data_IF_433563240907
#
_entry.id   IF_433563240907
#
_cell.length_a   1.000
_cell.length_b   1.000
_cell.length_c   1.000
_cell.angle_alpha   90.00
_cell.angle_beta   90.00
_cell.angle_gamma   90.00
#
_symmetry.space_group_name_H-M   'P 1'
#
loop_
_entity.id
_entity.type
_entity.pdbx_description
1 polymer ?
#
# COMPACT_ATOMS: atom_id res chain seq x y z
N UNK A 1 -39.59 -50.38 24.75
CA UNK A 1 -40.66 -49.24 25.04
C UNK A 1 -39.34 -48.15 25.12
N UNK A 2 -40.41 -47.22 24.67
CA UNK A 2 -39.41 -46.21 24.12
C UNK A 2 -38.69 -45.17 25.43
N UNK A 3 -37.33 -44.96 24.67
CA UNK A 3 -36.55 -43.72 26.00
C UNK A 3 -36.97 -42.52 25.42
N UNK A 4 -36.90 -41.52 26.27
CA UNK A 4 -37.61 -40.02 26.38
C UNK A 4 -36.98 -39.14 25.47
N UNK A 5 -36.74 -38.63 24.35
CA UNK A 5 -36.52 -37.90 24.09
C UNK A 5 -36.97 -36.51 23.85
N UNK A 6 -36.49 -35.94 25.25
CA UNK A 6 -37.22 -34.40 25.36
C UNK A 6 -36.21 -33.43 24.77
N UNK A 7 -36.94 -32.84 23.85
CA UNK A 7 -36.25 -31.89 23.01
C UNK A 7 -35.60 -30.39 23.78
N UNK A 8 -35.04 -30.45 24.59
CA UNK A 8 -34.38 -29.12 24.86
C UNK A 8 -34.20 -28.08 24.06
N UNK A 9 -35.34 -26.69 23.83
CA UNK A 9 -35.38 -25.64 22.54
C UNK A 9 -33.89 -25.24 22.98
N UNK A 10 -33.06 -24.83 21.87
CA UNK A 10 -31.96 -24.36 21.48
C UNK A 10 -31.66 -22.86 22.19
N UNK A 11 -30.65 -22.70 23.28
CA UNK A 11 -30.30 -21.76 23.89
C UNK A 11 -29.88 -20.81 22.59
N UNK A 12 -30.77 -19.86 22.22
CA UNK A 12 -30.27 -18.66 20.96
C UNK A 12 -29.29 -17.98 22.39
N UNK A 13 -27.99 -18.63 22.13
CA UNK A 13 -27.02 -17.26 22.68
C UNK A 13 -26.92 -15.89 22.25
N UNK A 14 -27.28 -15.00 22.42
CA UNK A 14 -27.14 -13.90 22.42
C UNK A 14 -26.04 -13.52 22.79
N UNK A 15 -25.12 -13.29 21.79
CA UNK A 15 -24.00 -12.51 21.77
C UNK A 15 -24.13 -10.78 21.24
N UNK A 16 -24.14 -10.98 22.40
CA UNK A 16 -24.16 -8.94 22.76
C UNK A 16 -22.89 -8.76 22.07
N UNK A 17 -23.31 -8.00 20.68
CA UNK A 17 -21.94 -7.92 19.81
C UNK A 17 -20.97 -6.91 20.91
N UNK A 18 -19.57 -7.41 21.35
CA UNK A 18 -18.88 -5.73 22.08
C UNK A 18 -19.04 -5.53 21.02
N UNK A 19 -18.51 -3.92 21.74
CA UNK A 19 -17.79 -3.57 20.20
C UNK A 19 -16.56 -3.68 19.72
N UNK A 20 -16.50 -3.60 18.62
CA UNK A 20 -15.37 -3.82 17.60
C UNK A 20 -14.18 -3.06 18.08
N UNK A 21 -13.12 -3.49 18.77
CA UNK A 21 -11.81 -2.64 19.39
C UNK A 21 -10.52 -2.45 18.04
N UNK A 22 -10.72 -1.55 17.15
CA UNK A 22 -9.03 -1.37 16.39
C UNK A 22 -8.77 -0.86 17.14
N UNK A 23 -7.07 -1.47 17.32
CA UNK A 23 -5.97 -0.38 17.68
C UNK A 23 -4.81 -0.45 16.46
N UNK A 24 -4.96 0.29 15.56
CA UNK A 24 -4.09 1.47 14.18
C UNK A 24 -3.23 2.39 15.26
N UNK A 25 -2.55 2.31 15.66
CA UNK A 25 -1.36 2.66 15.75
C UNK A 25 -1.11 3.75 14.68
N UNK A 26 -1.27 5.24 14.45
CA UNK A 26 -1.11 6.24 14.21
C UNK A 26 0.12 6.38 13.70
N UNK A 27 1.17 6.23 14.80
CA UNK A 27 2.67 6.46 14.81
C UNK A 27 2.90 5.22 13.73
N UNK A 28 2.41 4.16 13.36
CA UNK A 28 2.92 3.32 12.34
C UNK A 28 2.53 3.13 10.96
N UNK A 29 1.40 3.96 10.47
CA UNK A 29 1.04 4.37 9.48
C UNK A 29 2.20 5.64 8.97
N UNK A 30 2.55 6.56 10.31
CA UNK A 30 3.44 7.54 9.86
C UNK A 30 4.91 7.42 9.48
N UNK A 31 5.53 6.21 9.99
CA UNK A 31 6.33 6.00 9.94
C UNK A 31 6.76 5.32 8.84
N UNK A 32 5.97 4.56 8.30
CA UNK A 32 5.13 3.82 6.75
C UNK A 32 5.45 4.37 6.01
N UNK A 33 4.59 5.60 6.05
CA UNK A 33 4.59 6.83 5.01
C UNK A 33 6.03 7.46 5.07
N UNK A 34 6.48 7.83 5.91
CA UNK A 34 8.06 8.22 5.74
C UNK A 34 9.07 7.51 4.90
N UNK A 35 8.80 6.33 5.48
CA UNK A 35 9.79 5.25 5.02
C UNK A 35 9.55 5.17 3.03
N UNK A 36 8.12 5.04 2.76
CA UNK A 36 7.63 4.80 1.27
C UNK A 36 8.24 6.55 0.58
N UNK A 37 7.97 7.99 1.22
CA UNK A 37 8.64 8.97 0.64
C UNK A 37 10.01 9.24 0.91
N UNK A 38 10.57 8.69 1.53
CA UNK A 38 12.20 8.58 1.63
C UNK A 38 12.33 7.52 0.45
N UNK A 39 12.16 6.74 0.47
CA UNK A 39 12.38 5.69 -0.88
C UNK A 39 11.93 6.14 -2.07
N UNK A 40 10.93 7.08 -2.56
CA UNK A 40 10.28 7.73 -3.35
C UNK A 40 11.67 9.22 -4.17
N UNK A 41 11.95 9.65 -2.59
CA UNK A 41 12.76 10.82 -2.99
C UNK A 41 14.42 9.81 -3.52
N UNK A 42 14.61 8.34 -3.12
CA UNK A 42 15.97 8.19 -3.79
C UNK A 42 15.61 7.46 -4.80
N UNK A 43 14.61 7.31 -5.47
CA UNK A 43 13.90 7.02 -6.63
C UNK A 43 13.70 8.00 -7.39
N UNK A 44 14.25 9.23 -7.07
CA UNK A 44 14.72 10.77 -7.67
C UNK A 44 13.13 11.02 -8.31
N UNK A 45 11.75 10.59 -7.61
CA UNK A 45 10.52 11.01 -7.66
C UNK A 45 10.70 12.67 -6.95
N UNK A 46 10.11 13.73 -7.87
CA UNK A 46 10.31 15.15 -7.71
C UNK A 46 9.68 15.22 -6.23
N UNK A 47 10.00 15.95 -5.08
CA UNK A 47 10.01 15.91 -3.63
C UNK A 47 8.22 16.65 -3.42
N UNK A 48 7.94 17.25 -4.17
CA UNK A 48 6.81 17.33 -4.45
C UNK A 48 5.47 16.18 -4.59
N UNK A 49 5.81 15.88 -5.66
CA UNK A 49 5.04 14.50 -6.29
C UNK A 49 5.07 13.58 -5.62
N UNK A 50 6.15 13.48 -4.46
CA UNK A 50 6.55 12.26 -3.77
C UNK A 50 5.48 12.57 -2.85
N UNK A 51 5.56 13.71 -1.98
CA UNK A 51 4.16 14.08 -1.03
C UNK A 51 3.03 14.23 -1.54
N UNK A 52 2.95 13.98 -2.43
CA UNK A 52 0.85 14.17 -2.71
C UNK A 52 1.20 12.99 -2.78
N UNK A 53 2.02 12.20 -3.72
CA UNK A 53 1.55 10.43 -3.79
C UNK A 53 1.78 9.85 -2.36
N UNK A 54 2.52 10.31 -1.69
CA UNK A 54 2.25 9.24 -0.80
C UNK A 54 0.88 9.90 0.46
N UNK A 55 0.52 11.01 0.33
CA UNK A 55 -0.62 11.93 1.11
C UNK A 55 -1.73 11.09 0.33
N UNK A 56 -1.82 10.23 -0.77
CA UNK A 56 -3.20 10.00 -1.24
C UNK A 56 -2.95 8.65 -0.60
N UNK A 57 -2.01 8.07 -1.32
CA UNK A 57 -1.92 6.39 -0.33
C UNK A 57 -1.79 6.49 0.86
N UNK A 58 -1.84 7.50 1.71
CA UNK A 58 -2.20 7.30 3.45
C UNK A 58 -3.54 7.34 3.01
N UNK A 59 -4.09 8.57 2.61
CA UNK A 59 -5.74 8.82 2.30
C UNK A 59 -6.56 7.24 2.22
N UNK A 60 -5.99 6.98 1.12
CA UNK A 60 -6.47 5.70 0.39
C UNK A 60 -6.85 4.69 1.95
N UNK A 61 -5.46 4.51 2.45
CA UNK A 61 -5.06 3.47 3.55
C UNK A 61 -6.12 3.72 4.49
N UNK A 62 -6.71 4.53 5.07
CA UNK A 62 -7.34 5.47 5.85
C UNK A 62 -9.02 4.87 5.16
N UNK A 63 -9.14 5.75 4.02
CA UNK A 63 -10.41 5.36 3.41
C UNK A 63 -10.95 3.80 3.44
N UNK A 64 -9.97 2.81 2.81
CA UNK A 64 -9.85 1.59 2.58
C UNK A 64 -10.12 0.48 3.62
N UNK A 65 -8.95 0.98 5.27
CA UNK A 65 -9.01 0.32 6.09
C UNK A 65 -9.91 0.70 7.02
N UNK A 66 -11.07 1.81 7.22
CA UNK A 66 -11.94 2.05 7.83
C UNK A 66 -13.08 1.36 7.04
N UNK A 67 -13.20 1.63 5.38
CA UNK A 67 -14.46 0.50 4.92
C UNK A 67 -14.36 -0.59 5.33
N UNK A 68 -13.25 -1.97 5.27
CA UNK A 68 -12.54 -2.77 5.65
C UNK A 68 -13.14 -3.19 7.08
N UNK A 69 -13.11 -2.22 8.11
CA UNK A 69 -13.45 -2.13 9.22
C UNK A 69 -15.38 -2.15 9.77
N UNK A 70 -16.06 -1.52 9.01
CA UNK A 70 -17.69 -1.72 8.79
C UNK A 70 -17.68 -2.96 8.46
N UNK A 71 -17.19 -4.21 7.59
CA UNK A 71 -17.48 -5.23 7.29
C UNK A 71 -16.94 -6.54 8.05
N UNK A 72 -15.41 -6.17 8.45
CA UNK A 72 -14.73 -7.34 9.40
C UNK A 72 -15.37 -7.92 10.53
N UNK A 73 -15.99 -9.03 11.21
CA UNK A 73 -16.63 -9.56 12.20
C UNK A 73 -14.92 -9.96 13.29
N UNK A 74 -14.59 -9.55 13.62
CA UNK A 74 -13.12 -9.58 14.49
C UNK A 74 -12.73 -8.66 15.60
N UNK A 75 -12.09 -9.30 16.23
CA UNK A 75 -11.89 -8.36 17.43
C UNK A 75 -11.38 -7.34 17.49
N UNK A 76 -10.01 -7.76 16.56
CA UNK A 76 -8.42 -6.90 15.95
C UNK A 76 -8.77 -7.07 14.87
N UNK A 77 -7.72 -6.14 14.07
CA UNK A 77 -6.68 -5.89 12.75
C UNK A 77 -5.47 -5.98 13.02
N UNK A 78 -4.64 -6.16 12.25
CA UNK A 78 -2.69 -5.96 12.65
C UNK A 78 -3.18 -4.90 11.44
N UNK A 79 -1.88 -3.77 12.29
CA UNK A 79 -1.31 -2.49 11.26
C UNK A 79 -1.00 -2.79 9.94
N UNK A 80 -0.74 -4.13 9.74
CA UNK A 80 -0.21 -4.94 8.47
C UNK A 80 -1.37 -4.91 7.18
N UNK A 81 -2.22 -5.51 8.47
CA UNK A 81 -3.48 -5.80 7.68
C UNK A 81 -4.59 -4.41 6.90
N UNK A 82 -4.14 -3.26 8.61
CA UNK A 82 -5.40 -2.12 8.28
C UNK A 82 -4.32 -1.42 7.13
N UNK A 83 -3.16 -1.13 6.52
CA UNK A 83 -2.43 -0.59 5.76
C UNK A 83 -2.36 -1.35 4.62
N UNK A 84 -1.98 -3.00 4.57
CA UNK A 84 -2.13 -3.56 2.87
C UNK A 84 -3.24 -3.80 2.66
N UNK A 85 -4.44 -4.08 3.52
CA UNK A 85 -6.25 -4.04 2.65
C UNK A 85 -6.30 -2.93 2.38
N UNK A 86 -6.04 -1.92 3.58
CA UNK A 86 -6.61 -0.36 3.41
C UNK A 86 -6.02 0.17 1.84
N UNK A 87 -4.76 0.18 1.46
CA UNK A 87 -4.34 0.31 0.35
C UNK A 87 -4.92 -0.52 -0.87
N UNK A 88 -5.34 -1.34 -0.95
CA UNK A 88 -5.72 -1.82 -2.06
C UNK A 88 -7.31 -1.71 -2.10
N UNK A 89 -8.16 -1.70 -0.85
CA UNK A 89 -9.39 -1.24 -1.15
C UNK A 89 -9.70 0.17 -1.36
N UNK A 90 -9.10 0.49 -0.74
CA UNK A 90 -8.93 2.23 -0.74
C UNK A 90 -8.40 2.97 -2.16
N UNK A 91 -7.22 2.06 -2.83
CA UNK A 91 -7.65 2.49 -4.28
C UNK A 91 -8.36 2.15 -5.29
N UNK A 92 -8.96 1.22 -5.17
CA UNK A 92 -10.27 0.40 -5.64
C UNK A 92 -11.52 1.87 -5.68
N UNK A 93 -11.56 1.66 -4.47
CA UNK A 93 -12.46 3.16 -4.25
C UNK A 93 -12.57 4.63 -4.48
N UNK A 94 -10.76 4.43 -4.28
CA UNK A 94 -10.39 6.21 -4.63
C UNK A 94 -10.21 6.15 -6.61
N UNK A 95 -9.97 5.55 -7.07
CA UNK A 95 -10.32 5.82 -8.70
C UNK A 95 -11.53 5.25 -9.19
N UNK A 96 -12.38 4.17 -8.27
CA UNK A 96 -13.47 4.20 -9.08
C UNK A 96 -14.46 5.40 -8.77
N UNK A 97 -14.55 5.91 -7.93
CA UNK A 97 -15.36 7.40 -7.83
C UNK A 97 -14.88 8.07 -8.68
N UNK A 98 -13.53 8.75 -8.52
CA UNK A 98 -12.92 9.35 -9.86
C UNK A 98 -13.25 8.83 -11.00
N UNK A 99 -13.33 7.48 -11.48
CA UNK A 99 -13.67 7.33 -12.89
C UNK A 99 -15.18 7.25 -13.36
N UNK A 100 -16.25 6.62 -12.42
CA UNK A 100 -17.85 7.19 -11.97
C UNK A 100 -17.77 8.73 -12.24
N UNK A 101 -17.16 9.98 -11.42
CA UNK A 101 -17.90 10.62 -11.25
C UNK A 101 -16.99 12.03 -12.76
N UNK A 102 -15.88 11.30 -13.58
CA UNK A 102 -15.22 12.26 -14.11
C UNK A 102 -15.55 13.11 -15.28
N UNK A 103 -16.88 12.04 -15.63
CA UNK A 103 -17.79 13.36 -16.36
C UNK A 103 -18.62 14.19 -15.97
N UNK A 104 -19.06 14.65 -14.52
CA UNK A 104 -20.06 15.25 -13.88
C UNK A 104 -18.80 16.65 -13.01
N UNK A 105 -19.56 17.08 -12.76
CA UNK A 105 -18.94 18.97 -11.90
C UNK A 105 -18.72 18.53 -10.73
N UNK A 106 -18.38 17.08 -10.29
CA UNK A 106 -17.42 16.80 -9.07
C UNK A 106 -16.48 16.30 -8.86
N UNK A 107 -16.05 16.25 -10.49
CA UNK A 107 -14.77 15.17 -11.32
C UNK A 107 -13.06 15.66 -10.56
N UNK A 108 -13.30 17.54 -10.26
CA UNK A 108 -11.63 17.62 -9.74
C UNK A 108 -11.54 17.11 -8.32
N UNK A 109 -12.48 16.48 -7.49
CA UNK A 109 -12.49 16.23 -6.06
C UNK A 109 -13.31 14.68 -5.66
N UNK A 110 -14.19 14.08 -6.99
CA UNK A 110 -14.66 12.83 -6.54
C UNK A 110 -13.63 11.94 -6.16
N UNK A 111 -12.35 11.77 -6.75
CA UNK A 111 -11.35 10.50 -5.90
C UNK A 111 -11.55 10.80 -4.41
N UNK A 112 -11.72 11.87 -3.58
CA UNK A 112 -11.56 12.34 -2.22
C UNK A 112 -12.72 11.66 -1.55
N UNK A 113 -13.88 11.27 -2.08
CA UNK A 113 -15.41 10.66 -1.49
C UNK A 113 -14.97 9.65 -0.62
N UNK A 114 -14.34 8.11 -1.13
CA UNK A 114 -13.90 7.31 0.04
C UNK A 114 -13.27 8.01 1.03
N UNK A 115 -12.61 8.65 1.69
CA UNK A 115 -12.41 9.35 2.89
C UNK A 115 -13.62 9.47 3.77
N UNK A 116 -14.69 9.47 3.46
CA UNK A 116 -16.17 9.66 4.31
C UNK A 116 -15.87 8.44 4.51
N UNK A 117 -15.87 7.44 4.48
CA UNK A 117 -15.53 5.95 5.37
C UNK A 117 -15.05 6.27 6.95
N UNK A 118 -13.76 7.03 6.86
CA UNK A 118 -13.37 7.26 8.15
C UNK A 118 -14.16 7.38 9.25
N UNK A 119 -14.80 8.87 9.02
CA UNK A 119 -16.12 9.34 10.05
C UNK A 119 -17.32 8.55 10.41
N UNK A 120 -17.72 7.92 9.64
CA UNK A 120 -18.33 6.74 9.44
C UNK A 120 -17.86 5.23 9.84
N UNK A 121 -16.71 5.26 10.36
CA UNK A 121 -16.64 3.82 11.28
C UNK A 121 -15.92 4.58 12.24
N UNK A 122 -15.85 5.56 12.65
CA UNK A 122 -15.83 6.00 14.16
C UNK A 122 -17.02 6.49 14.53
N UNK A 123 -18.17 6.87 14.11
CA UNK A 123 -19.48 7.40 14.37
C UNK A 123 -19.83 5.58 14.71
N UNK A 124 -19.56 4.76 14.07
CA UNK A 124 -20.24 3.35 14.24
C UNK A 124 -19.74 2.95 14.97
N UNK A 125 -18.67 3.23 16.39
CA UNK A 125 -18.05 2.87 16.60
C UNK A 125 -17.13 1.19 16.17
N UNK A 126 -16.91 1.71 15.53
CA UNK A 126 -15.79 0.40 14.43
C UNK A 126 -14.89 0.47 14.41
N UNK A 127 -13.92 1.52 14.43
CA UNK A 127 -12.33 2.18 14.67
C UNK A 127 -12.64 3.20 15.99
N UNK A 128 -11.40 2.69 16.72
CA UNK A 128 -10.85 3.43 17.91
C UNK A 128 -9.27 3.74 16.69
N UNK A 129 -8.75 5.20 16.95
CA UNK A 129 -7.47 4.69 17.16
C UNK A 129 -6.34 5.18 18.25
N UNK A 130 -6.09 4.27 18.51
CA UNK A 130 -4.79 4.37 19.43
C UNK A 130 -3.76 5.61 19.05
N UNK A 131 -4.05 6.62 19.92
CA UNK A 131 -2.42 7.15 19.40
C UNK A 131 -1.49 7.25 20.43
N UNK A 132 -1.10 6.14 21.31
CA UNK A 132 -0.47 5.63 22.61
C UNK A 132 0.67 4.88 21.68
N UNK A 133 1.47 5.44 22.50
CA UNK A 133 3.35 5.60 21.59
C UNK A 133 3.32 3.71 21.66
N UNK A 134 3.05 2.69 20.46
CA UNK A 134 3.60 1.30 20.18
C UNK A 134 5.32 1.50 20.36
N UNK A 135 5.63 1.78 21.59
CA UNK A 135 6.91 1.13 22.57
C UNK A 135 7.57 -0.37 22.00
N UNK A 136 7.74 -0.23 21.14
CA UNK A 136 8.01 -2.37 20.64
C UNK A 136 9.10 -2.34 19.75
N UNK A 137 10.67 -2.40 20.00
CA UNK A 137 11.45 -2.58 18.93
C UNK A 137 11.12 -3.88 17.73
N UNK A 138 10.53 -4.45 18.64
CA UNK A 138 9.25 -5.33 17.23
C UNK A 138 8.74 -4.67 15.81
N UNK A 139 8.36 -3.39 16.16
CA UNK A 139 7.76 -2.51 14.95
C UNK A 139 8.84 -2.31 14.26
N UNK A 140 10.05 -1.95 14.80
CA UNK A 140 11.19 -1.64 13.78
C UNK A 140 11.85 -2.35 13.42
N UNK A 141 11.97 -3.81 13.48
CA UNK A 141 12.26 -5.20 12.92
C UNK A 141 11.49 -5.56 12.20
N UNK A 142 10.00 -5.36 12.11
CA UNK A 142 9.22 -5.59 11.38
C UNK A 142 8.81 -4.87 9.98
N UNK A 143 9.08 -3.71 10.29
CA UNK A 143 9.68 -2.74 9.27
C UNK A 143 10.72 -2.86 8.49
N UNK A 144 11.84 -3.01 9.09
CA UNK A 144 13.05 -3.12 8.17
C UNK A 144 13.05 -4.58 7.20
N UNK A 145 11.94 -5.44 7.44
CA UNK A 145 11.87 -6.73 7.06
C UNK A 145 11.11 -6.73 6.10
N UNK A 146 9.90 -5.72 6.13
CA UNK A 146 9.00 -5.61 5.28
C UNK A 146 9.58 -4.03 3.99
N UNK A 147 10.82 -3.05 4.57
CA UNK A 147 11.39 -2.73 3.23
C UNK A 147 12.42 -3.62 3.04
N UNK A 148 13.16 -4.32 3.55
CA UNK A 148 14.06 -5.45 2.68
C UNK A 148 13.34 -6.46 1.69
N UNK A 149 12.12 -6.60 1.84
CA UNK A 149 11.38 -7.24 1.04
C UNK A 149 10.89 -6.65 -0.19
N UNK A 150 10.31 -5.32 0.07
CA UNK A 150 10.01 -4.43 -0.64
C UNK A 150 10.79 -4.41 -2.34
N UNK A 151 12.41 -3.85 -1.19
CA UNK A 151 13.45 -3.78 -2.15
C UNK A 151 13.52 -5.09 -2.88
N UNK A 152 13.58 -6.04 -2.54
CA UNK A 152 13.56 -7.32 -3.14
C UNK A 152 13.39 -7.16 -4.23
N UNK A 153 11.84 -7.63 -4.10
CA UNK A 153 10.75 -7.88 -5.02
C UNK A 153 10.93 -6.31 -6.06
N UNK A 154 10.94 -5.03 -5.82
CA UNK A 154 11.56 -4.07 -6.77
C UNK A 154 13.26 -5.10 -7.72
N UNK A 155 13.69 -5.90 -7.07
CA UNK A 155 15.19 -5.91 -7.80
C UNK A 155 15.35 -6.40 -8.92
N UNK A 156 14.44 -7.32 -9.38
CA UNK A 156 14.45 -7.56 -11.00
C UNK A 156 14.30 -6.38 -11.97
N UNK A 157 13.46 -5.46 -11.59
CA UNK A 157 13.25 -4.24 -12.28
C UNK A 157 14.21 -3.32 -11.90
N UNK A 158 14.38 -3.04 -11.01
CA UNK A 158 14.98 -2.06 -10.21
C UNK A 158 16.25 -2.29 -9.56
N UNK A 159 17.53 -2.84 -10.35
CA UNK A 159 18.45 -3.42 -9.97
C UNK A 159 19.40 -2.85 -8.77
N UNK A 160 19.10 -1.52 -8.37
CA UNK A 160 19.77 -1.02 -7.68
C UNK A 160 19.06 -0.84 -6.02
N UNK A 161 18.20 -1.63 -5.57
CA UNK A 161 17.97 -1.30 -4.41
C UNK A 161 18.06 -2.66 -3.89
N UNK A 162 18.77 -3.88 -4.71
CA UNK A 162 19.49 -4.94 -4.36
C UNK A 162 20.31 -5.33 -3.19
N UNK A 163 21.46 -4.32 -2.78
CA UNK A 163 22.64 -3.74 -1.81
C UNK A 163 21.78 -3.70 -1.43
N UNK A 164 20.83 -3.11 -1.28
CA UNK A 164 20.17 -2.38 0.13
C UNK A 164 19.17 -3.03 0.63
N UNK A 165 18.04 -4.08 0.00
CA UNK A 165 17.40 -5.02 0.30
C UNK A 165 18.74 -6.47 1.20
N UNK A 166 19.32 -6.88 0.51
CA UNK A 166 20.25 -7.06 1.47
C UNK A 166 21.14 -6.82 2.99
N UNK A 167 21.50 -5.70 2.79
CA UNK A 167 21.40 -4.81 3.53
C UNK A 167 20.41 -4.76 4.67
N UNK A 168 19.38 -4.62 4.61
CA UNK A 168 18.37 -4.95 5.65
C UNK A 168 18.39 -6.37 6.15
N UNK A 169 17.89 -7.16 5.16
CA UNK A 169 18.05 -8.36 5.66
C UNK A 169 19.39 -8.73 6.82
N UNK A 170 20.23 -8.30 6.64
CA UNK A 170 21.33 -8.42 7.54
C UNK A 170 21.51 -7.78 8.59
N UNK A 171 21.02 -6.64 8.43
CA UNK A 171 20.29 -6.08 10.03
C UNK A 171 19.69 -6.46 10.75
N UNK A 172 18.46 -7.65 10.14
CA UNK A 172 17.22 -7.63 10.37
C UNK A 172 17.80 -9.20 11.25
N UNK A 173 19.17 -10.11 10.38
CA UNK A 173 19.64 -11.22 10.71
C UNK A 173 20.15 -10.99 12.17
N UNK A 174 20.87 -9.94 12.13
CA UNK A 174 21.64 -9.41 13.86
C UNK A 174 21.20 -9.39 14.65
N UNK A 175 19.84 -8.51 14.66
CA UNK A 175 19.00 -8.83 15.32
C UNK A 175 18.31 -9.33 15.90
N UNK A 176 17.60 -10.43 15.05
CA UNK A 176 16.93 -11.28 15.65
C UNK A 176 17.92 -12.69 15.74
N UNK A 177 19.11 -12.98 15.70
CA UNK A 177 19.85 -14.23 15.48
C UNK A 177 21.01 -13.79 15.93
N UNK A 178 20.98 -13.65 17.28
CA UNK A 178 22.16 -14.07 18.12
C UNK A 178 23.43 -15.04 17.73
N UNK A 179 23.26 -15.78 17.10
CA UNK A 179 24.45 -17.21 16.80
C UNK A 179 25.36 -16.19 15.50
N UNK A 180 24.29 -15.38 14.54
CA UNK A 180 25.15 -15.40 13.36
C UNK A 180 25.40 -13.71 13.41
N UNK A 181 25.56 -12.80 14.71
CA UNK A 181 25.60 -11.22 14.82
C UNK A 181 27.21 -10.80 14.05
N UNK A 182 27.84 -12.13 14.29
CA UNK A 182 29.36 -11.71 14.02
C UNK A 182 29.56 -11.41 12.19
N UNK A 183 29.37 -12.59 11.51
CA UNK A 183 29.16 -12.78 10.20
C UNK A 183 27.92 -11.44 9.65
N UNK A 184 26.73 -11.45 10.08
CA UNK A 184 25.99 -10.46 10.10
C UNK A 184 26.66 -8.70 9.65
N UNK A 185 27.61 -8.84 10.72
CA UNK A 185 28.23 -7.80 10.97
C UNK A 185 29.37 -7.18 9.53
N UNK A 186 30.35 -8.86 9.55
CA UNK A 186 31.01 -8.48 8.46
C UNK A 186 30.69 -8.10 6.99
N UNK A 187 29.25 -8.66 6.58
CA UNK A 187 28.39 -9.20 5.49
C UNK A 187 27.73 -7.35 5.63
N UNK A 188 27.40 -7.05 6.60
CA UNK A 188 26.83 -5.15 6.35
C UNK A 188 28.31 -4.11 6.04
N UNK A 189 29.21 -4.67 7.14
CA UNK A 189 29.82 -4.02 6.57
C UNK A 189 30.54 -3.77 4.59
N UNK A 190 30.66 -4.86 4.59
CA UNK A 190 30.56 -4.71 2.99
C UNK A 190 29.64 -4.49 1.89
N UNK A 191 28.92 -4.56 2.53
CA UNK A 191 26.91 -4.03 1.89
C UNK A 191 26.86 -2.66 1.70
N UNK A 192 27.16 -1.99 2.84
CA UNK A 192 26.59 -0.36 3.37
C UNK A 192 27.70 0.25 2.01
N UNK A 193 29.33 0.49 2.00
CA UNK A 193 29.68 1.13 0.74
C UNK A 193 29.18 0.79 -0.91
N UNK A 194 28.46 -0.56 -0.74
CA UNK A 194 27.87 -1.31 -2.04
C UNK A 194 26.77 -0.42 -2.00
N UNK A 195 25.75 -0.03 -0.64
CA UNK A 195 24.53 0.19 -1.11
C UNK A 195 24.69 1.68 -1.32
N UNK A 196 25.97 2.21 -0.72
CA UNK A 196 25.78 3.62 -1.10
C UNK A 196 26.45 3.73 -3.01
N UNK A 197 27.17 3.21 -2.96
CA UNK A 197 27.56 3.15 -4.54
C UNK A 197 26.36 2.91 -5.85
N UNK A 198 25.80 2.01 -5.06
CA UNK A 198 24.46 1.32 -6.28
C UNK A 198 23.22 2.56 -6.03
N UNK A 199 23.41 3.37 -5.33
CA UNK A 199 22.19 4.76 -5.11
C UNK A 199 23.07 5.76 -5.96
N UNK A 200 24.34 6.10 -5.47
CA UNK A 200 24.84 6.88 -6.46
C UNK A 200 24.80 6.90 -7.63
N UNK A 201 25.08 5.26 -8.43
CA UNK A 201 25.06 5.15 -9.68
C UNK A 201 23.72 4.63 -10.26
N UNK A 202 22.73 4.47 -9.47
CA UNK A 202 21.15 4.15 -10.09
C UNK A 202 21.02 5.51 -11.38
N UNK A 203 19.87 4.09 -12.29
CA UNK A 203 19.90 4.96 -13.72
C UNK A 203 18.72 6.48 -13.17
N UNK A 204 18.95 7.68 -13.80
CA UNK A 204 18.21 8.48 -13.77
C UNK A 204 16.85 8.71 -14.31
N UNK A 205 17.02 7.87 -15.76
CA UNK A 205 15.38 7.63 -16.78
C UNK A 205 15.98 6.09 -16.89
N UNK A 206 14.21 4.89 -16.60
CA UNK A 206 14.53 3.67 -16.37
C UNK A 206 14.49 3.01 -17.54
N UNK A 207 15.00 2.53 -18.59
CA UNK A 207 14.87 1.64 -19.83
C UNK A 207 13.66 2.13 -20.21
N UNK A 208 13.24 3.33 -20.95
CA UNK A 208 12.20 4.05 -21.67
C UNK A 208 11.74 3.77 -22.82
N UNK A 209 12.09 3.08 -23.40
CA UNK A 209 12.23 2.36 -25.11
C UNK A 209 11.42 0.99 -25.18
N UNK A 210 10.91 0.10 -24.02
CA UNK A 210 10.46 -0.91 -24.52
C UNK A 210 8.92 -0.66 -24.67
N UNK A 211 8.37 -0.90 -25.70
CA UNK A 211 6.76 -0.51 -26.58
C UNK A 211 5.61 -0.19 -25.50
N UNK A 212 5.82 -1.68 -24.95
CA UNK A 212 4.65 -1.73 -23.95
C UNK A 212 4.89 -0.51 -22.69
N UNK A 213 5.75 -0.18 -21.98
CA UNK A 213 5.69 1.20 -21.00
C UNK A 213 5.30 2.10 -21.66
N UNK A 214 5.32 2.45 -23.01
CA UNK A 214 5.27 3.69 -23.48
C UNK A 214 3.39 3.16 -24.11
N UNK A 215 2.91 2.23 -24.12
CA UNK A 215 1.66 1.91 -24.01
C UNK A 215 0.67 2.52 -22.69
N UNK A 216 1.50 1.45 -21.68
CA UNK A 216 0.56 1.95 -20.38
C UNK A 216 0.92 3.44 -19.68
N UNK A 217 2.10 4.39 -20.28
CA UNK A 217 1.84 5.73 -19.88
C UNK A 217 0.99 6.35 -21.07
N UNK A 218 0.49 6.27 -22.33
CA UNK A 218 -0.53 6.59 -22.80
C UNK A 218 -1.76 6.48 -22.55
N UNK A 219 -1.91 5.34 -21.96
CA UNK A 219 -3.40 4.69 -21.27
C UNK A 219 -3.39 5.25 -20.30
N UNK A 220 -2.62 5.31 -18.71
CA UNK A 220 -2.73 6.48 -18.25
C UNK A 220 -2.89 7.41 -18.41
N UNK A 221 -2.30 8.18 -18.72
CA UNK A 221 -2.83 9.49 -19.28
C UNK A 221 -4.31 9.92 -19.64
N UNK A 222 -4.49 9.11 -20.90
CA UNK A 222 -5.91 9.08 -21.43
C UNK A 222 -7.11 8.76 -19.91
N UNK A 223 -6.94 7.90 -19.11
CA UNK A 223 -7.70 7.47 -18.27
C UNK A 223 -7.91 8.56 -17.16
N UNK A 224 -6.88 9.17 -16.94
CA UNK A 224 -6.31 10.21 -15.86
C UNK A 224 -7.78 11.61 -16.77
N UNK A 225 -7.27 11.54 -17.82
CA UNK A 225 -8.21 13.26 -18.69
C UNK A 225 -9.35 12.50 -18.57
N UNK A 226 -9.70 11.69 -19.82
CA UNK A 226 -11.24 11.48 -20.41
C UNK A 226 -11.70 9.88 -19.51
N UNK A 227 -11.20 9.34 -18.71
CA UNK A 227 -12.15 8.31 -18.55
C UNK A 227 -11.57 7.60 -19.12
N UNK A 228 -12.40 5.68 -18.29
CA UNK A 228 -12.40 4.33 -19.06
C UNK A 228 -13.36 4.31 -19.92
N UNK A 229 -14.47 5.55 -20.70
CA UNK A 229 -15.01 5.75 -21.38
C UNK A 229 -14.50 5.93 -23.26
N UNK A 230 -13.56 6.39 -23.01
CA UNK A 230 -12.90 6.66 -24.10
C UNK A 230 -11.44 5.91 -24.14
N UNK A 231 -10.89 5.33 -25.49
CA UNK A 231 -9.81 4.65 -25.39
C UNK A 231 -8.72 5.38 -26.81
N UNK A 232 -7.90 5.13 -26.36
CA UNK A 232 -6.73 6.01 -26.75
C UNK A 232 -6.50 5.50 -28.38
N UNK A 233 -6.56 4.17 -28.46
CA UNK A 233 -6.18 3.00 -29.22
C UNK A 233 -7.72 3.17 -30.80
N UNK A 234 -8.81 3.79 -30.48
CA UNK A 234 -9.92 4.08 -31.09
C UNK A 234 -11.09 4.22 -30.87
N UNK A 235 -11.10 5.58 -31.68
CA UNK A 235 -11.66 6.27 -31.49
C UNK A 235 -13.65 6.19 -30.95
N UNK A 236 -14.34 6.62 -30.17
CA UNK A 236 -15.73 6.18 -30.25
C UNK A 236 -15.60 5.34 -29.40
N UNK A 237 -15.18 4.50 -29.03
CA UNK A 237 -14.36 2.73 -28.07
C UNK A 237 -14.04 3.03 -26.93
N UNK A 238 -14.35 2.50 -25.91
CA UNK A 238 -13.91 2.15 -24.33
C UNK A 238 -12.69 1.29 -24.31
N UNK A 239 -12.25 1.84 -23.17
CA UNK A 239 -10.93 1.04 -22.74
C UNK A 239 -11.66 0.03 -22.10
N UNK A 240 -11.12 -1.08 -22.64
CA UNK A 240 -11.29 -2.36 -22.44
C UNK A 240 -9.72 -3.47 -21.69
N UNK A 241 -8.94 -2.60 -21.97
CA UNK A 241 -7.39 -3.57 -22.08
C UNK A 241 -7.21 -2.58 -20.29
N UNK A 242 -6.92 -4.05 -19.60
CA UNK A 242 -6.44 -3.56 -18.30
C UNK A 242 -6.37 -2.55 -17.70
N UNK A 243 -7.54 -1.82 -17.53
CA UNK A 243 -7.40 -0.58 -16.84
C UNK A 243 -7.17 -0.13 -15.67
N UNK A 244 -7.48 -1.23 -14.88
CA UNK A 244 -7.61 -0.76 -13.63
C UNK A 244 -6.25 -0.25 -12.64
N UNK A 245 -5.27 -0.25 -12.66
CA UNK A 245 -3.73 -0.22 -12.56
C UNK A 245 -3.32 1.07 -13.06
N UNK A 246 -4.08 1.33 -14.48
CA UNK A 246 -3.52 2.38 -15.20
C UNK A 246 -4.57 3.96 -14.51
N UNK A 247 -5.53 3.47 -14.37
CA UNK A 247 -6.58 4.42 -13.85
C UNK A 247 -6.23 5.12 -12.67
N UNK A 248 -5.51 3.79 -11.39
CA UNK A 248 -5.14 4.68 -10.45
C UNK A 248 -3.48 5.29 -10.77
N UNK A 249 -2.36 5.09 -11.47
CA UNK A 249 -1.49 6.08 -11.99
C UNK A 249 -2.19 7.01 -12.72
N UNK A 250 -2.37 7.29 -13.67
CA UNK A 250 -3.44 8.51 -14.32
C UNK A 250 -4.18 9.37 -13.28
N UNK A 251 -4.70 8.78 -11.99
CA UNK A 251 -5.43 9.89 -10.90
C UNK A 251 -3.96 10.40 -10.40
N UNK A 252 -2.82 9.94 -9.95
CA UNK A 252 -1.94 9.90 -9.44
C UNK A 252 -1.49 11.31 -10.00
N UNK A 253 -1.22 11.33 -11.44
CA UNK A 253 -0.60 12.03 -12.12
C UNK A 253 -1.13 13.14 -12.41
N UNK A 254 -2.24 13.17 -12.45
CA UNK A 254 -3.44 14.08 -12.61
C UNK A 254 -3.46 15.00 -11.45
N UNK A 255 -3.47 14.38 -10.52
CA UNK A 255 -3.57 15.10 -8.72
C UNK A 255 -2.36 15.52 -8.13
N UNK A 256 -1.22 14.84 -8.52
CA UNK A 256 0.12 15.49 -8.15
C UNK A 256 0.61 16.69 -9.29
N UNK A 257 0.51 16.87 -10.48
CA UNK A 257 0.53 17.44 -11.82
C UNK A 257 2.22 16.28 -11.92
N UNK A 258 2.23 14.89 -12.27
CA UNK A 258 3.40 14.41 -12.28
C UNK A 258 4.16 15.02 -13.63
N UNK A 259 5.89 14.85 -13.58
CA UNK A 259 6.13 14.92 -15.16
C UNK A 259 5.64 13.51 -15.80
N UNK A 260 5.37 13.26 -17.41
CA UNK A 260 5.63 12.08 -17.85
C UNK A 260 6.67 10.67 -17.26
N UNK A 261 5.84 9.41 -16.61
CA UNK A 261 6.80 8.57 -16.76
C UNK A 261 6.54 8.08 -15.18
N UNK A 262 6.90 9.42 -14.33
CA UNK A 262 7.28 9.43 -12.94
C UNK A 262 6.31 8.63 -12.00
N UNK A 263 5.02 8.29 -12.20
CA UNK A 263 4.10 7.47 -11.48
C UNK A 263 4.23 6.19 -12.11
N UNK A 264 4.08 5.86 -13.59
CA UNK A 264 4.30 4.55 -14.01
C UNK A 264 5.92 3.81 -13.71
N UNK A 265 6.80 4.18 -13.61
CA UNK A 265 8.27 4.07 -13.29
C UNK A 265 8.37 3.86 -12.18
N UNK A 266 8.04 4.89 -10.89
CA UNK A 266 8.69 4.79 -9.95
C UNK A 266 7.37 4.58 -8.88
N UNK A 267 6.24 5.92 -9.15
CA UNK A 267 5.61 6.00 -7.73
C UNK A 267 4.56 4.50 -7.61
N UNK A 268 3.84 4.19 -8.64
CA UNK A 268 2.86 2.92 -8.85
C UNK A 268 3.80 1.76 -8.31
N UNK A 269 4.76 1.47 -8.96
CA UNK A 269 5.79 0.30 -8.81
C UNK A 269 5.50 0.13 -7.03
N UNK A 270 6.72 1.06 -6.62
CA UNK A 270 7.03 1.04 -5.25
C UNK A 270 5.60 0.47 -4.34
N UNK A 271 4.59 1.31 -4.56
CA UNK A 271 3.35 1.64 -3.57
C UNK A 271 2.60 -0.04 -3.80
N UNK A 272 2.47 -0.31 -5.00
CA UNK A 272 1.94 -1.76 -5.24
C UNK A 272 2.65 -2.72 -4.27
N UNK A 273 3.93 -2.79 -4.71
CA UNK A 273 5.11 -3.53 -4.08
C UNK A 273 5.03 -3.69 -2.30
N UNK A 274 4.66 -2.06 -1.78
CA UNK A 274 4.54 -2.09 -0.57
C UNK A 274 3.10 -2.65 -0.14
N UNK A 275 1.94 -2.19 -0.98
CA UNK A 275 0.40 -2.80 -0.24
C UNK A 275 0.67 -4.34 -0.57
N UNK A 276 1.08 -5.13 -1.25
CA UNK A 276 1.49 -6.43 -1.90
C UNK A 276 2.07 -7.26 -0.37
N UNK A 277 3.22 -6.78 -0.15
CA UNK A 277 3.93 -7.20 1.30
C UNK A 277 3.27 -7.22 2.78
N UNK A 278 2.67 -5.92 2.15
CA UNK A 278 1.41 -5.98 3.76
C UNK A 278 0.85 -6.86 3.45
N UNK A 279 -0.22 -6.92 2.79
CA UNK A 279 -1.00 -7.98 2.52
C UNK A 279 -0.50 -9.56 2.98
N UNK A 280 0.66 -10.05 1.94
CA UNK A 280 1.14 -11.25 2.32
C UNK A 280 1.71 -11.35 3.90
N UNK A 281 1.98 -10.32 4.61
CA UNK A 281 2.95 -10.21 5.97
C UNK A 281 1.38 -10.97 6.85
N UNK A 282 0.61 -9.87 6.49
CA UNK A 282 -0.85 -9.76 7.20
C UNK A 282 -1.62 -11.36 6.96
N UNK A 283 -1.50 -12.14 5.65
CA UNK A 283 -2.06 -13.74 5.59
C UNK A 283 -1.37 -14.33 6.76
N UNK A 284 0.13 -14.34 6.69
CA UNK A 284 1.27 -14.89 7.18
C UNK A 284 1.22 -15.11 8.47
N UNK A 285 0.92 -13.59 9.31
CA UNK A 285 0.54 -13.48 10.76
C UNK A 285 -0.63 -14.36 11.09
N UNK A 286 -1.87 -14.79 10.03
CA UNK A 286 -3.11 -15.44 10.16
C UNK A 286 -3.09 -16.97 10.73
N UNK A 287 -2.23 -17.66 9.85
CA UNK A 287 -1.77 -18.77 9.35
C UNK A 287 -0.91 -19.40 10.43
N UNK A 288 0.20 -18.49 11.26
CA UNK A 288 0.94 -19.06 12.45
C UNK A 288 0.48 -18.76 13.63
#
# INVERSE_FOLDING_TARGET
MKKQDVHQPDAVTSQTSKPIVFEASLITVLLLASAVFVALLISEVPPKIAAIAVLIAVLQIFAGGSFLSMFVYKSHLTWKEFCGVGLALGSLLTFGFDQIFRNTDISGFAWTLPILFLPLSIWKSRLKIDITIAQNDLTTTDLLAISATVYLILSPEWFWPLPLALLAITIVVWREMPKWRKHSAVIAACLIPISVLSILKRPIGWWIEDSDVALYEAISRTLGHWGFRDNINGAGTSTNYHWFAYAWSGLIDRVSGSPDWVSNTRTIPLLITIGTVLIIWAILERLS
#
